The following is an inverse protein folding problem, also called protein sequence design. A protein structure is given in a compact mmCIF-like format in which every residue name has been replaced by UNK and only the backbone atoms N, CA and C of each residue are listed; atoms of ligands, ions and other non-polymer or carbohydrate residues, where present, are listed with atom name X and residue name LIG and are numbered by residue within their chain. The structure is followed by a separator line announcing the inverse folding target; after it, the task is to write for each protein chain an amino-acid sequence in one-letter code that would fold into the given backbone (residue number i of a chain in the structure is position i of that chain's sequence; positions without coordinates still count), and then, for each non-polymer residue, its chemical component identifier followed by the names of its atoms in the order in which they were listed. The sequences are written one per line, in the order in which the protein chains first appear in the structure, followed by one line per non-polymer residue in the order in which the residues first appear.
data_IF_639213416528
#
_entry.id   IF_639213416528
#
_cell.length_a   1.000
_cell.length_b   1.000
_cell.length_c   1.000
_cell.angle_alpha   90.00
_cell.angle_beta   90.00
_cell.angle_gamma   90.00
#
_symmetry.space_group_name_H-M   'P 1'
#
loop_
_entity.id
_entity.type
_entity.pdbx_description
1 polymer ?
#
# COMPACT_ATOMS: atom_id res chain seq x y z
N UNK A 1 30.84 6.38 11.24
CA UNK A 1 29.18 6.71 11.02
C UNK A 1 28.85 5.80 9.79
N UNK A 2 28.42 4.58 10.91
CA UNK A 2 27.37 3.70 9.62
C UNK A 2 26.27 4.85 9.17
N UNK A 3 26.58 4.34 7.84
CA UNK A 3 25.06 4.57 7.07
C UNK A 3 24.24 4.21 7.78
N UNK A 4 22.99 4.94 8.05
CA UNK A 4 21.60 4.34 7.97
C UNK A 4 20.80 3.40 7.15
N UNK A 5 20.36 1.57 8.20
CA UNK A 5 19.91 0.70 7.12
C UNK A 5 19.22 1.11 6.49
N UNK A 6 18.96 0.85 5.18
CA UNK A 6 18.02 1.38 3.95
C UNK A 6 17.22 0.04 3.66
N UNK A 7 16.08 0.25 3.45
CA UNK A 7 15.14 -0.92 3.82
C UNK A 7 14.35 -0.68 1.92
N UNK A 8 14.45 -1.48 1.57
CA UNK A 8 13.35 -1.39 -0.26
C UNK A 8 12.38 -2.13 0.62
N UNK A 9 10.58 -1.37 0.37
CA UNK A 9 9.78 -1.78 0.78
C UNK A 9 8.87 -1.82 -0.67
N UNK A 10 8.68 -3.24 -1.25
CA UNK A 10 7.94 -3.45 -2.41
C UNK A 10 6.58 -4.09 -1.51
N UNK A 11 5.35 -3.38 -2.42
CA UNK A 11 3.97 -3.10 -2.00
C UNK A 11 2.84 -3.56 -3.13
N UNK A 12 2.17 -4.44 -3.46
CA UNK A 12 1.86 -5.27 -4.41
C UNK A 12 0.35 -5.43 -4.18
N UNK A 13 -0.66 -5.54 -4.89
CA UNK A 13 -1.89 -5.80 -4.58
C UNK A 13 -2.47 -6.29 -6.17
N UNK A 14 -3.17 -6.85 -6.46
CA UNK A 14 -3.83 -7.45 -8.10
C UNK A 14 -5.18 -6.82 -7.75
N UNK A 15 -5.85 -6.40 -6.91
CA UNK A 15 -7.13 -5.60 -6.80
C UNK A 15 -7.47 -4.26 -6.13
N UNK A 16 -6.48 -3.63 -6.03
CA UNK A 16 -5.89 -2.09 -5.14
C UNK A 16 -4.86 -1.26 -5.61
N UNK A 17 -5.63 0.14 -6.05
CA UNK A 17 -4.83 0.64 -6.01
C UNK A 17 -4.05 1.31 -4.74
N UNK A 18 -2.87 1.22 -4.86
CA UNK A 18 -2.01 1.65 -3.48
C UNK A 18 -1.72 3.11 -3.79
N UNK A 19 -1.95 3.78 -3.21
CA UNK A 19 -1.90 5.63 -2.42
C UNK A 19 -1.04 5.78 -1.36
N UNK A 20 -0.19 6.77 -2.07
CA UNK A 20 1.07 6.98 -1.07
C UNK A 20 0.95 8.56 -0.85
N UNK A 21 1.22 8.75 0.16
CA UNK A 21 1.43 10.60 0.80
C UNK A 21 0.08 11.55 0.50
N UNK A 22 -0.20 11.91 -0.77
CA UNK A 22 -1.43 12.45 -1.25
C UNK A 22 -2.48 11.81 -1.65
N UNK A 23 -3.61 11.84 -0.86
CA UNK A 23 -4.72 10.86 -1.39
C UNK A 23 -5.34 11.36 -2.83
N UNK A 24 -5.58 10.55 -3.99
CA UNK A 24 -5.80 10.80 -5.05
C UNK A 24 -5.51 11.29 -5.73
N UNK A 25 -4.49 11.61 -5.70
CA UNK A 25 -2.91 12.61 -6.78
C UNK A 25 -1.90 11.89 -6.80
N UNK A 26 -1.29 11.70 -8.06
CA UNK A 26 -0.34 11.55 -8.02
C UNK A 26 0.73 11.80 -7.58
N UNK A 27 1.66 11.46 -7.03
CA UNK A 27 2.92 12.42 -6.27
C UNK A 27 4.00 11.71 -6.99
N UNK A 28 5.11 12.64 -7.56
CA UNK A 28 6.11 11.99 -7.80
C UNK A 28 7.32 12.96 -7.39
N UNK A 29 7.29 14.13 -6.31
CA UNK A 29 7.84 15.06 -5.32
C UNK A 29 7.89 14.52 -3.90
N UNK A 30 8.81 13.41 -3.97
CA UNK A 30 9.62 13.08 -2.50
C UNK A 30 10.41 13.98 -1.83
N UNK A 31 10.39 14.09 -1.16
CA UNK A 31 11.45 14.96 -0.24
C UNK A 31 12.47 14.05 0.16
N UNK A 32 13.65 14.13 -0.03
CA UNK A 32 15.07 14.02 0.82
C UNK A 32 15.80 12.46 0.43
N UNK A 33 16.14 12.25 0.69
CA UNK A 33 17.04 10.74 0.42
C UNK A 33 15.57 9.45 0.57
N UNK A 34 14.66 10.05 0.32
CA UNK A 34 13.80 8.60 -0.09
C UNK A 34 13.44 8.91 -1.28
N UNK A 35 13.46 7.43 -1.73
CA UNK A 35 12.37 7.52 -3.56
C UNK A 35 11.35 6.84 -2.91
N UNK A 36 10.25 7.07 -4.19
CA UNK A 36 8.97 6.18 -4.19
C UNK A 36 8.90 6.16 -5.57
N UNK A 37 7.99 5.28 -5.92
CA UNK A 37 7.67 4.59 -7.23
C UNK A 37 5.89 4.04 -7.20
N UNK A 38 5.12 4.15 -8.07
CA UNK A 38 3.92 3.25 -7.97
C UNK A 38 2.90 3.89 -7.59
N UNK A 39 3.12 5.34 -6.92
CA UNK A 39 1.98 5.99 -6.44
C UNK A 39 0.54 5.82 -7.64
N UNK A 40 -0.86 5.33 -6.96
CA UNK A 40 -1.59 5.50 -7.57
C UNK A 40 -1.97 4.55 -8.37
N UNK A 41 -0.97 3.26 -7.79
CA UNK A 41 -0.90 1.77 -9.02
C UNK A 41 -1.08 0.69 -8.35
N UNK A 42 -1.03 -0.49 -8.26
CA UNK A 42 -0.64 -1.94 -8.09
C UNK A 42 0.23 -1.96 -7.68
N UNK A 43 1.14 -1.76 -7.55
CA UNK A 43 2.54 -1.64 -7.20
C UNK A 43 3.48 -0.42 -6.57
N UNK A 44 3.60 -0.45 -5.82
CA UNK A 44 4.39 0.81 -5.09
C UNK A 44 5.45 0.20 -3.92
N UNK A 45 6.93 0.83 -4.60
CA UNK A 45 8.02 0.98 -4.06
C UNK A 45 8.50 2.13 -3.76
N UNK A 46 8.77 1.77 -2.27
CA UNK A 46 9.70 2.66 -1.41
C UNK A 46 11.00 1.99 -0.78
N UNK A 47 11.88 3.27 -0.91
CA UNK A 47 13.10 2.97 0.00
C UNK A 47 13.58 4.29 0.75
N UNK A 48 14.10 4.11 1.96
CA UNK A 48 14.83 4.74 2.65
C UNK A 48 15.42 4.46 3.78
N UNK A 49 14.97 4.91 4.96
CA UNK A 49 15.54 4.35 6.74
C UNK A 49 14.31 3.62 6.88
N UNK A 50 14.17 2.77 8.00
CA UNK A 50 13.26 1.98 8.37
C UNK A 50 12.03 3.01 9.11
N UNK A 51 12.29 3.46 9.47
CA UNK A 51 11.84 4.91 10.20
C UNK A 51 10.53 5.85 9.23
N UNK A 52 11.70 6.06 8.03
CA UNK A 52 11.23 6.92 7.06
C UNK A 52 9.79 5.97 5.76
N UNK A 53 10.72 4.54 5.90
CA UNK A 53 9.64 3.57 5.25
C UNK A 53 8.07 3.10 5.94
N UNK A 54 8.31 3.28 7.38
CA UNK A 54 7.36 2.89 8.34
C UNK A 54 6.89 4.23 8.48
N UNK A 55 7.16 5.33 8.70
CA UNK A 55 5.95 6.70 8.49
C UNK A 55 5.26 6.71 6.91
N UNK A 56 5.81 6.67 6.21
CA UNK A 56 5.15 6.45 4.86
C UNK A 56 4.09 5.61 4.78
N UNK A 57 4.18 4.39 5.66
CA UNK A 57 3.01 3.33 5.70
C UNK A 57 1.98 3.87 6.35
N UNK A 58 2.66 4.17 7.48
CA UNK A 58 1.97 4.59 8.95
C UNK A 58 1.38 5.79 9.01
N UNK A 59 1.91 7.03 8.40
CA UNK A 59 1.27 8.08 8.86
C UNK A 59 0.11 8.53 8.57
N UNK A 60 0.20 9.90 8.85
CA UNK A 60 -1.07 11.50 8.65
C UNK A 60 -1.19 11.06 6.62
N UNK A 61 -1.94 10.60 6.36
CA UNK A 61 -1.61 10.30 5.00
C UNK A 61 -1.04 9.37 4.44
N UNK A 62 -1.03 7.91 5.12
CA UNK A 62 0.37 7.07 4.77
C UNK A 62 -0.93 6.10 3.66
N UNK A 63 -0.25 5.36 3.52
CA UNK A 63 -0.30 4.04 2.58
C UNK A 63 -1.74 4.02 2.53
N UNK A 64 -2.82 4.22 1.27
CA UNK A 64 -4.34 3.66 1.20
C UNK A 64 -4.46 3.17 0.24
N UNK A 65 -5.34 2.53 0.00
CA UNK A 65 -5.71 1.27 -0.76
C UNK A 65 -7.02 2.09 -1.44
N UNK A 66 -7.49 1.57 -2.20
CA UNK A 66 -8.57 1.99 -3.15
C UNK A 66 -9.08 0.53 -4.28
N UNK A 67 -10.28 0.75 -4.15
CA UNK A 67 -11.13 -0.65 -5.11
C UNK A 67 -11.56 0.07 -6.22
N UNK A 68 -11.09 -0.15 -7.18
CA UNK A 68 -11.88 0.55 -8.97
C UNK A 68 -13.03 -0.79 -9.09
N UNK A 69 -13.35 -1.69 -8.68
CA UNK A 69 -14.23 -2.59 -8.85
C UNK A 69 -15.26 -2.85 -7.48
N UNK A 70 -15.80 -2.08 -6.71
CA UNK A 70 -16.70 -1.70 -5.96
C UNK A 70 -16.83 -2.36 -4.89
N UNK A 71 -15.59 -3.55 -4.29
CA UNK A 71 -15.14 -3.84 -3.80
C UNK A 71 -13.96 -4.44 -2.89
N UNK A 72 -13.45 -4.07 -2.06
CA UNK A 72 -12.02 -4.80 -1.43
C UNK A 72 -11.83 -5.78 -0.42
N UNK A 73 -13.16 -6.36 -0.24
CA UNK A 73 -12.91 -7.59 0.54
C UNK A 73 -12.16 -8.58 -0.75
N UNK A 74 -11.11 -9.33 0.65
CA UNK A 74 -10.70 -11.13 -0.19
C UNK A 74 -9.59 -10.16 -0.96
N UNK A 75 -9.41 -8.77 -1.06
CA UNK A 75 -8.43 -8.41 -1.49
C UNK A 75 -7.12 -8.86 -0.97
N UNK A 76 -6.03 -9.20 -1.57
CA UNK A 76 -4.73 -9.00 -1.03
C UNK A 76 -3.48 -8.11 -1.41
N UNK A 77 -2.96 -7.73 -0.33
CA UNK A 77 -1.53 -7.14 -0.39
C UNK A 77 -0.38 -7.70 0.33
N UNK A 78 0.61 -7.86 -0.97
CA UNK A 78 1.95 -8.35 -0.63
C UNK A 78 2.64 -7.06 -0.18
N UNK A 79 3.63 -7.70 0.85
CA UNK A 79 4.41 -6.76 1.74
C UNK A 79 5.93 -7.41 1.26
N UNK A 80 7.07 -6.93 1.21
CA UNK A 80 8.53 -7.42 0.69
C UNK A 80 9.04 -5.98 1.49
N UNK A 81 9.99 -6.40 2.48
CA UNK A 81 11.09 -5.19 2.60
C UNK A 81 12.60 -6.41 2.48
N UNK A 82 13.52 -5.25 2.09
CA UNK A 82 14.60 -6.28 1.70
C UNK A 82 15.71 -5.27 2.48
N UNK A 83 16.83 -4.95 2.91
CA UNK A 83 17.78 -4.48 3.45
C UNK A 83 18.55 -3.92 1.70
N UNK A 84 18.84 -2.68 1.67
CA UNK A 84 19.45 -2.21 0.25
C UNK A 84 20.47 -1.33 1.11
N UNK A 85 22.20 -1.47 0.57
CA UNK A 85 23.24 -0.71 0.45
C UNK A 85 23.32 0.34 -0.31
N UNK A 86 22.12 0.73 -1.18
CA UNK A 86 22.10 2.23 -1.38
C UNK A 86 20.62 2.21 -1.91
N UNK A 87 20.01 3.41 -2.01
CA UNK A 87 18.73 3.86 -2.67
C UNK A 87 19.04 3.00 -3.74
N UNK A 88 17.54 2.30 -4.08
CA UNK A 88 16.89 1.44 -5.02
C UNK A 88 15.80 1.50 -5.53
N UNK A 89 14.52 1.40 -6.11
CA UNK A 89 13.72 1.85 -6.55
C UNK A 89 13.25 -0.33 -7.90
N UNK A 90 14.23 -0.55 -7.39
CA UNK A 90 14.37 -2.08 -8.56
C UNK A 90 13.16 -2.49 -8.51
N UNK A 91 13.01 -3.33 -9.23
CA UNK A 91 11.44 -4.79 -8.87
C UNK A 91 12.81 -5.91 -8.97
N UNK A 92 13.45 -6.16 -9.43
CA UNK A 92 14.68 -7.18 -8.83
C UNK A 92 14.85 -7.50 -7.86
N UNK A 93 14.86 -6.49 -6.89
CA UNK A 93 15.29 -6.86 -5.30
C UNK A 93 14.21 -6.99 -4.83
N UNK A 94 12.87 -7.07 -5.36
CA UNK A 94 11.99 -7.12 -4.33
C UNK A 94 11.97 -8.65 -4.06
N UNK A 95 12.13 -9.82 -4.60
CA UNK A 95 12.46 -11.02 -4.35
C UNK A 95 13.60 -11.40 -4.01
N UNK A 96 14.54 -10.63 -3.82
CA UNK A 96 16.07 -11.12 -2.66
C UNK A 96 15.83 -10.59 -1.24
N UNK A 97 14.78 -10.22 -0.64
CA UNK A 97 14.49 -10.72 0.29
C UNK A 97 14.69 -12.19 1.26
N UNK A 98 15.08 -11.88 2.32
CA UNK A 98 14.72 -13.22 3.04
C UNK A 98 13.12 -13.32 3.28
N UNK A 99 12.29 -14.68 3.09
CA UNK A 99 11.24 -14.80 3.24
C UNK A 99 10.34 -14.44 4.46
N UNK A 100 11.32 -14.36 5.47
CA UNK A 100 10.75 -13.96 7.00
C UNK A 100 10.34 -12.75 6.96
N UNK A 101 10.66 -12.00 5.81
CA UNK A 101 10.41 -10.36 5.80
C UNK A 101 9.17 -10.31 4.21
N UNK A 102 8.70 -11.50 4.31
CA UNK A 102 7.73 -11.32 3.41
C UNK A 102 6.30 -11.09 3.90
N UNK A 103 5.40 -11.01 3.84
CA UNK A 103 3.67 -10.72 4.60
C UNK A 103 2.85 -10.70 3.53
N UNK A 104 1.45 -11.06 3.52
CA UNK A 104 0.79 -11.26 2.62
C UNK A 104 -0.56 -10.40 3.57
N UNK A 105 -1.07 -9.57 3.86
CA UNK A 105 -2.20 -9.02 4.42
C UNK A 105 -3.76 -8.73 3.33
N UNK A 106 -4.78 -9.49 4.14
CA UNK A 106 -5.91 -9.81 3.25
C UNK A 106 -6.71 -8.85 3.66
N UNK A 107 -7.57 -7.73 2.85
CA UNK A 107 -8.56 -6.85 3.23
C UNK A 107 -9.70 -8.16 3.75
N UNK A 108 -10.37 -7.58 5.37
CA UNK A 108 -11.85 -8.77 5.65
C UNK A 108 -12.93 -7.63 5.60
N UNK A 109 -14.03 -7.55 4.94
CA UNK A 109 -14.82 -6.74 5.50
C UNK A 109 -15.43 -7.10 7.03
N UNK A 110 -15.63 -5.95 7.31
CA UNK A 110 -16.44 -5.74 9.02
C UNK A 110 -17.89 -6.58 8.85
N UNK A 111 -18.47 -7.02 8.12
CA UNK A 111 -19.46 -7.84 7.93
C UNK A 111 -20.33 -6.83 8.23
N UNK A 112 -20.50 -5.29 8.42
CA UNK A 112 -21.74 -4.63 8.76
C UNK A 112 -22.04 -4.26 7.11
N UNK A 113 -23.11 -5.16 7.21
CA UNK A 113 -24.12 -5.20 6.42
C UNK A 113 -25.30 -4.78 6.39
N UNK A 114 -25.75 -3.62 5.59
CA UNK A 114 -26.81 -3.17 5.82
C UNK A 114 -27.90 -4.23 5.23
N UNK A 115 -28.46 -4.49 6.13
CA UNK A 115 -30.21 -5.70 6.37
C UNK A 115 -31.00 -4.42 5.68
N UNK A 116 -30.96 -4.44 4.08
CA UNK A 116 -32.26 -3.75 4.27
C UNK A 116 -33.31 -4.06 4.23
N UNK A 117 -33.93 -4.04 4.70
CA UNK A 117 -35.37 -4.48 4.99
C UNK A 117 -36.16 -3.36 4.45
N UNK A 118 -35.80 -3.41 3.27
CA UNK A 118 -36.99 -2.46 2.20
C UNK A 118 -38.67 -3.44 2.28
N UNK A 119 -38.97 -2.64 2.85
CA UNK A 119 -40.49 -3.14 2.93
C UNK A 119 -41.20 -2.81 1.63
N UNK A 120 -41.57 -3.43 1.07
CA UNK A 120 -42.52 -2.99 -0.20
C UNK A 120 -43.64 -1.57 -0.08
N UNK A 121 -42.67 -0.87 0.14
CA UNK A 121 -44.09 0.60 0.10
C UNK A 121 -44.03 0.24 -0.95
N UNK A 122 -45.48 0.32 -1.54
CA UNK A 122 -46.36 1.24 -2.86
C UNK A 122 -46.82 2.53 -2.87
N UNK A 123 -45.97 3.20 -3.44
CA UNK A 123 -45.83 4.44 -3.35
C UNK A 123 -48.04 4.85 -3.69
N UNK A 124 -48.34 5.67 -3.28
CA UNK A 124 -49.89 5.70 -3.84
C UNK A 124 -49.72 6.62 -4.77
N UNK A 125 -50.37 6.40 -5.45
CA UNK A 125 -50.62 7.31 -6.66
C UNK A 125 -51.39 7.98 -6.32
#
# INVERSE_FOLDING_TARGET
MTSPALVLACITSDKLLLDVYARGIIDSSFAGDIMVSGDLTHAVSITGSAEQVAAIINGGGGLATYSLTGSAAGAEVAWRFVAVSMPTLRADFCTQGQPKNARTTVLRPLGVTLDLKKGDIKLKR
#
